data_IF_280967458425
#
_entry.id   IF_280967458425
#
_cell.length_a   1.000
_cell.length_b   1.000
_cell.length_c   1.000
_cell.angle_alpha   90.00
_cell.angle_beta   90.00
_cell.angle_gamma   90.00
#
_symmetry.space_group_name_H-M   'P 1'
#
loop_
_entity.id
_entity.type
_entity.pdbx_description
1 polymer ?
#
# COMPACT_ATOMS: atom_id res chain seq x y z
N UNK A 1 -17.89 -4.13 -10.92
CA UNK A 1 -17.67 -5.35 -11.72
C UNK A 1 -17.23 -5.05 -12.68
N UNK A 2 -16.15 -6.48 -13.06
CA UNK A 2 -15.83 -6.44 -13.92
C UNK A 2 -16.49 -6.64 -15.44
N UNK A 3 -18.02 -6.85 -15.27
CA UNK A 3 -19.40 -6.77 -16.41
C UNK A 3 -19.34 -5.82 -16.79
N UNK A 4 -18.83 -4.39 -16.50
CA UNK A 4 -19.42 -3.09 -17.13
C UNK A 4 -17.92 -2.54 -17.44
N UNK A 5 -16.72 -2.85 -17.16
CA UNK A 5 -15.76 -1.92 -17.43
C UNK A 5 -15.84 -2.01 -19.04
N UNK A 6 -15.34 -0.55 -19.77
CA UNK A 6 -14.74 -0.22 -20.92
C UNK A 6 -13.76 -1.11 -21.56
N UNK A 7 -14.05 -1.45 -22.59
CA UNK A 7 -13.00 -2.35 -23.67
C UNK A 7 -11.61 -1.64 -23.34
N UNK A 8 -11.86 -0.24 -23.41
CA UNK A 8 -10.25 0.44 -23.17
C UNK A 8 -9.52 0.01 -21.99
N UNK A 9 -10.17 -0.36 -21.15
CA UNK A 9 -9.80 -0.56 -19.59
C UNK A 9 -9.32 -1.83 -19.49
N UNK A 10 -10.13 -2.73 -20.41
CA UNK A 10 -9.43 -4.16 -20.61
C UNK A 10 -8.19 -4.20 -21.43
N UNK A 11 -8.43 -3.54 -22.30
CA UNK A 11 -7.30 -3.42 -23.11
C UNK A 11 -6.08 -3.16 -23.04
N UNK A 12 -6.17 -2.08 -22.07
CA UNK A 12 -5.25 -1.43 -21.29
C UNK A 12 -4.38 -2.38 -20.11
N UNK A 13 -5.14 -3.34 -19.29
CA UNK A 13 -5.29 -3.60 -18.15
C UNK A 13 -4.47 -5.22 -18.75
N UNK A 14 -4.76 -5.49 -19.93
CA UNK A 14 -4.30 -6.55 -20.57
C UNK A 14 -2.32 -6.33 -20.87
N UNK A 15 -2.85 -4.86 -21.66
CA UNK A 15 -1.43 -4.65 -21.61
C UNK A 15 -0.43 -4.49 -20.93
N UNK A 16 -0.92 -3.73 -19.81
CA UNK A 16 0.00 -3.75 -18.50
C UNK A 16 0.05 -4.89 -17.84
N UNK A 17 -0.46 -6.00 -18.26
CA UNK A 17 -0.42 -7.46 -17.46
C UNK A 17 0.69 -8.33 -18.21
N UNK A 18 0.95 -7.89 -20.03
CA UNK A 18 1.85 -8.19 -20.79
C UNK A 18 3.15 -7.81 -20.61
N UNK A 19 3.16 -6.30 -20.65
CA UNK A 19 4.26 -5.98 -20.70
C UNK A 19 4.99 -5.60 -19.33
N UNK A 20 4.47 -5.62 -18.40
CA UNK A 20 4.57 -5.38 -16.66
C UNK A 20 4.38 -6.88 -16.20
N UNK A 21 4.54 -8.12 -16.52
CA UNK A 21 4.82 -9.20 -15.65
C UNK A 21 5.95 -8.92 -14.88
N UNK A 22 5.16 -9.39 -13.10
CA UNK A 22 5.44 -9.34 -12.07
C UNK A 22 6.92 -9.57 -11.37
N UNK A 23 7.75 -9.84 -12.50
CA UNK A 23 9.15 -10.57 -12.52
C UNK A 23 9.82 -9.35 -12.88
N UNK A 24 9.73 -8.79 -14.34
CA UNK A 24 9.77 -7.27 -14.86
C UNK A 24 9.82 -6.16 -14.03
N UNK A 25 8.64 -5.77 -13.20
CA UNK A 25 8.36 -4.94 -12.25
C UNK A 25 9.44 -5.31 -10.78
N UNK A 26 9.70 -6.48 -10.25
CA UNK A 26 10.38 -6.51 -9.52
C UNK A 26 11.66 -6.43 -9.59
N UNK A 27 12.00 -6.80 -10.59
CA UNK A 27 13.82 -6.30 -11.03
C UNK A 27 14.01 -4.89 -11.50
N UNK A 28 12.89 -4.22 -12.05
CA UNK A 28 12.96 -2.67 -12.25
C UNK A 28 12.84 -2.01 -11.09
N UNK A 29 12.50 -2.23 -9.89
CA UNK A 29 12.25 -2.14 -8.64
C UNK A 29 13.97 -2.91 -8.42
N UNK A 30 14.26 -3.68 -8.15
CA UNK A 30 15.54 -3.51 -7.69
C UNK A 30 16.87 -3.35 -8.02
N UNK A 31 16.79 -2.48 -9.60
CA UNK A 31 17.33 -1.61 -10.12
C UNK A 31 17.12 -0.17 -9.72
N UNK A 32 15.76 0.59 -9.45
CA UNK A 32 15.95 1.87 -9.02
C UNK A 32 16.08 1.45 -7.74
N UNK A 33 16.46 0.67 -7.32
CA UNK A 33 17.04 0.56 -5.48
C UNK A 33 16.38 1.13 -4.32
N UNK A 34 16.86 1.85 -3.92
CA UNK A 34 16.22 2.60 -2.77
C UNK A 34 15.84 4.08 -3.00
N UNK A 35 15.79 4.10 -3.96
CA UNK A 35 14.78 5.56 -4.64
C UNK A 35 13.35 5.64 -4.32
N UNK A 36 13.26 5.48 -2.91
CA UNK A 36 11.32 5.26 -2.94
C UNK A 36 10.67 6.46 -3.72
N UNK A 37 11.03 7.93 -4.40
CA UNK A 37 10.07 8.56 -5.11
C UNK A 37 10.31 8.28 -6.06
N UNK A 38 11.07 7.71 -6.83
CA UNK A 38 11.36 6.98 -8.11
C UNK A 38 10.13 5.65 -8.18
N UNK A 39 10.10 5.01 -7.37
CA UNK A 39 9.02 4.02 -7.27
C UNK A 39 7.62 4.75 -7.13
N UNK A 40 7.33 5.59 -6.25
CA UNK A 40 6.32 6.86 -6.22
C UNK A 40 5.81 6.83 -7.72
N UNK A 41 6.80 7.74 -8.42
CA UNK A 41 6.82 8.17 -9.65
C UNK A 41 5.98 6.73 -10.55
N UNK A 42 7.09 5.79 -10.64
CA UNK A 42 6.54 4.47 -11.43
C UNK A 42 4.78 4.53 -11.02
N UNK A 43 4.51 4.10 -9.88
CA UNK A 43 3.34 3.82 -9.76
C UNK A 43 2.29 4.63 -10.05
N UNK A 44 2.42 6.11 -9.89
CA UNK A 44 1.79 7.83 -10.67
C UNK A 44 1.63 7.24 -12.13
N UNK A 45 2.76 7.02 -12.89
CA UNK A 45 2.67 6.42 -14.18
C UNK A 45 1.66 5.74 -14.50
N UNK A 46 1.72 4.49 -13.89
CA UNK A 46 0.64 3.27 -14.20
C UNK A 46 -0.80 4.04 -13.74
N UNK A 47 -0.99 4.52 -13.29
CA UNK A 47 -1.99 5.31 -12.46
C UNK A 47 -2.63 5.50 -10.95
N UNK A 48 -1.77 4.86 -10.73
CA UNK A 48 -2.02 5.30 -9.05
C UNK A 48 -1.84 6.49 -8.93
N UNK A 49 -2.75 6.61 -7.39
CA UNK A 49 -2.55 7.69 -6.69
C UNK A 49 -2.39 7.53 -5.46
N UNK A 50 -0.79 8.04 -5.52
CA UNK A 50 0.58 8.05 -4.63
C UNK A 50 0.79 9.41 -3.93
N UNK A 51 0.67 9.39 -3.13
CA UNK A 51 1.17 10.66 -2.23
C UNK A 51 2.41 10.68 -1.44
N UNK A 52 2.73 11.79 -1.25
CA UNK A 52 4.34 12.23 -1.17
C UNK A 52 4.84 11.75 0.46
N UNK A 53 6.52 11.16 0.25
CA UNK A 53 7.03 10.38 1.36
C UNK A 53 6.54 9.35 1.89
N UNK A 54 6.07 8.53 0.75
CA UNK A 54 5.66 6.96 0.61
C UNK A 54 6.82 5.88 0.75
N UNK A 55 7.17 5.51 1.86
CA UNK A 55 8.05 4.32 1.82
C UNK A 55 8.03 3.10 1.53
N UNK A 56 9.14 2.51 0.35
CA UNK A 56 8.82 1.52 -0.61
C UNK A 56 9.72 -0.11 -0.06
N UNK A 57 9.22 -0.93 0.49
CA UNK A 57 10.20 -1.41 0.20
C UNK A 57 11.08 -2.19 -0.83
N UNK A 58 12.62 -2.48 -0.60
CA UNK A 58 13.08 -2.63 -1.48
C UNK A 58 13.00 -3.96 -2.72
N UNK A 59 12.00 -4.83 -1.92
CA UNK A 59 11.63 -5.66 -2.93
C UNK A 59 10.39 -5.25 -3.55
N UNK A 60 10.28 -4.45 -3.59
CA UNK A 60 9.03 -4.00 -4.34
C UNK A 60 8.24 -4.80 -3.70
N UNK A 61 6.44 -3.85 -4.07
CA UNK A 61 5.29 -4.41 -4.01
C UNK A 61 4.53 -5.07 -5.07
N UNK A 62 3.74 -6.15 -4.81
CA UNK A 62 2.71 -7.05 -5.70
C UNK A 62 1.49 -5.74 -5.99
N UNK A 63 1.33 -5.70 -6.89
CA UNK A 63 0.15 -4.72 -7.22
C UNK A 63 -0.59 -5.09 -8.63
N UNK A 64 -1.14 -5.66 -8.69
CA UNK A 64 -1.38 -6.35 -10.02
C UNK A 64 -2.06 -5.03 -11.15
N UNK A 65 -2.76 -4.25 -10.23
CA UNK A 65 -3.97 -3.35 -11.53
C UNK A 65 -3.58 -1.59 -10.17
N UNK A 66 -2.77 -1.01 -10.80
CA UNK A 66 -1.75 0.41 -10.57
C UNK A 66 -2.47 1.37 -9.86
N UNK A 67 -3.72 0.96 -11.20
CA UNK A 67 -4.93 2.62 -11.33
C UNK A 67 -6.18 2.20 -10.42
N UNK A 68 -5.45 1.44 -9.55
CA UNK A 68 -6.73 1.46 -8.13
C UNK A 68 -6.23 0.74 -6.81
N UNK A 69 -4.91 1.76 -6.89
CA UNK A 69 -4.46 1.98 -5.75
C UNK A 69 -4.27 3.17 -5.46
N UNK A 70 -4.79 3.90 -4.08
CA UNK A 70 -5.11 4.83 -3.96
C UNK A 70 -4.10 5.22 -2.37
N UNK A 71 -3.21 5.68 -2.08
CA UNK A 71 -2.23 5.93 -1.57
C UNK A 71 -2.09 7.21 -1.10
N UNK A 72 -1.92 7.87 0.56
CA UNK A 72 -2.16 8.99 0.87
C UNK A 72 -0.16 9.54 1.01
N UNK A 73 0.14 10.42 2.20
CA UNK A 73 1.36 10.51 2.07
C UNK A 73 1.81 10.04 3.16
N UNK A 74 3.10 9.74 3.81
CA UNK A 74 3.79 9.48 4.76
C UNK A 74 3.41 7.80 5.22
N UNK A 75 2.79 7.33 3.86
CA UNK A 75 2.57 5.63 3.97
C UNK A 75 3.65 4.94 4.38
N UNK A 76 3.83 4.00 5.28
CA UNK A 76 5.51 3.24 5.02
C UNK A 76 4.69 1.97 4.62
N UNK A 77 5.50 1.12 3.65
CA UNK A 77 4.82 -0.75 3.15
C UNK A 77 5.97 -1.03 3.75
N UNK A 78 6.06 -2.50 4.74
CA UNK A 78 7.14 -3.10 4.93
C UNK A 78 7.35 -4.14 3.65
N UNK A 79 8.41 -5.29 3.70
CA UNK A 79 8.73 -6.09 3.43
C UNK A 79 7.57 -7.05 3.22
N UNK A 80 7.62 -7.83 1.45
CA UNK A 80 6.77 -8.78 1.56
C UNK A 80 5.55 -8.77 1.94
N UNK A 81 4.61 -7.26 1.40
CA UNK A 81 3.49 -6.88 2.16
C UNK A 81 2.81 -6.83 0.43
N UNK A 82 1.97 -7.42 0.31
CA UNK A 82 1.15 -7.65 -1.21
C UNK A 82 -0.40 -6.82 -1.14
N UNK A 83 -0.56 -6.00 -2.01
CA UNK A 83 -1.75 -5.12 -2.79
C UNK A 83 -2.33 -5.95 -3.71
N UNK A 84 -3.23 -6.56 -3.43
CA UNK A 84 -4.21 -7.05 -4.09
C UNK A 84 -5.45 -6.68 -4.87
N UNK A 85 -5.26 -5.76 -5.51
CA UNK A 85 -6.37 -4.60 -5.88
C UNK A 85 -7.18 -5.57 -7.06
N UNK A 86 -6.81 -6.66 -7.43
CA UNK A 86 -7.66 -7.58 -8.25
C UNK A 86 -7.43 -9.25 -8.22
N UNK A 87 -8.45 -9.96 -7.84
CA UNK A 87 -8.61 -11.20 -8.41
C UNK A 87 -9.40 -11.88 -8.99
N UNK A 88 -9.54 -13.31 -8.85
CA UNK A 88 -11.01 -13.99 -9.64
C UNK A 88 -12.09 -13.63 -9.28
N UNK A 89 -12.11 -12.91 -8.14
CA UNK A 89 -13.66 -12.36 -7.58
C UNK A 89 -14.19 -11.24 -7.90
N UNK A 90 -13.65 -9.96 -7.23
CA UNK A 90 -13.52 -9.21 -7.02
C UNK A 90 -12.18 -7.90 -7.53
N UNK A 91 -12.85 -6.81 -8.14
CA UNK A 91 -11.63 -6.08 -8.65
C UNK A 91 -12.04 -4.70 -8.45
N UNK A 92 -11.44 -4.43 -7.16
CA UNK A 92 -11.90 -2.73 -6.33
C UNK A 92 -10.86 -2.07 -5.68
N UNK A 93 -10.40 -0.61 -5.59
CA UNK A 93 -9.77 0.04 -5.26
C UNK A 93 -9.62 -0.44 -3.77
N UNK A 94 -8.52 -0.10 -3.44
CA UNK A 94 -7.57 -0.23 -1.96
C UNK A 94 -7.36 1.00 -2.06
N UNK A 95 -7.30 1.58 -0.82
CA UNK A 95 -7.16 3.13 -0.22
C UNK A 95 -6.43 2.98 1.22
N UNK A 96 -5.47 3.46 1.57
CA UNK A 96 -4.56 3.56 2.24
C UNK A 96 -4.54 4.87 2.49
N UNK A 97 -5.18 6.13 3.72
CA UNK A 97 -4.83 6.85 4.25
C UNK A 97 -3.63 7.32 4.88
N UNK A 98 -3.32 8.72 4.71
CA UNK A 98 -1.88 9.23 5.42
C UNK A 98 -1.79 8.52 6.68
N UNK A 99 -0.19 8.61 6.45
CA UNK A 99 0.71 8.00 7.92
C UNK A 99 0.56 6.52 8.18
N UNK A 100 -0.55 6.03 7.84
CA UNK A 100 -0.77 4.65 7.62
C UNK A 100 1.18 3.60 7.34
N UNK A 101 0.54 2.55 8.75
CA UNK A 101 1.74 1.49 8.45
C UNK A 101 1.17 -0.07 7.62
N UNK A 102 1.74 -0.48 7.00
CA UNK A 102 1.84 -1.73 6.66
C UNK A 102 2.78 -2.46 6.91
N UNK A 103 2.65 -3.26 8.04
CA UNK A 103 3.92 -4.06 8.03
C UNK A 103 4.00 -5.42 7.35
N UNK A 104 5.15 -6.01 7.32
CA UNK A 104 5.95 -7.07 6.76
C UNK A 104 5.37 -8.01 6.65
N UNK A 105 5.00 -8.26 5.32
CA UNK A 105 4.03 -9.93 5.30
C UNK A 105 2.59 -9.43 5.11
N UNK A 106 2.30 -8.18 5.50
CA UNK A 106 0.76 -7.70 5.34
C UNK A 106 -0.30 -8.02 3.76
N UNK A 107 -1.33 -8.52 3.85
CA UNK A 107 -2.12 -8.66 2.84
C UNK A 107 -3.53 -7.88 2.41
N UNK A 108 -3.21 -6.82 1.50
CA UNK A 108 -4.58 -6.21 1.38
C UNK A 108 -5.66 -6.71 0.35
N UNK A 109 -6.58 -7.41 0.73
CA UNK A 109 -7.34 -7.68 -0.44
C UNK A 109 -8.59 -6.59 -1.10
N UNK A 110 -8.83 -6.60 -2.13
CA UNK A 110 -9.68 -5.62 -2.51
C UNK A 110 -10.84 -5.42 -2.24
N UNK A 111 -10.78 -3.75 -2.39
CA UNK A 111 -12.09 -3.00 -1.76
C UNK A 111 -11.34 -2.16 -0.21
N UNK A 112 -10.12 -2.88 -0.19
CA UNK A 112 -10.01 -2.60 1.37
C UNK A 112 -9.42 -1.10 1.95
N UNK A 113 -9.85 -0.59 2.68
CA UNK A 113 -10.06 0.47 3.02
C UNK A 113 -8.79 0.55 4.57
N UNK A 114 -7.92 1.09 4.58
CA UNK A 114 -6.51 1.49 5.72
C UNK A 114 -6.84 2.99 6.17
N UNK A 115 -7.20 3.46 7.65
CA UNK A 115 -7.41 4.73 7.59
C UNK A 115 -6.46 5.49 8.60
N UNK A 116 -6.05 6.43 8.77
CA UNK A 116 -5.20 7.58 8.74
C UNK A 116 -4.74 7.28 10.19
N UNK A 117 -3.19 6.74 10.02
CA UNK A 117 -2.13 6.73 11.21
C UNK A 117 -2.81 5.23 11.86
N UNK A 118 -3.39 4.35 10.78
CA UNK A 118 -4.14 2.92 11.43
C UNK A 118 -2.27 1.85 10.95
N UNK A 119 -2.60 1.18 11.96
CA UNK A 119 -0.95 0.22 11.97
C UNK A 119 -1.45 -1.37 11.88
N UNK A 120 -1.05 -1.83 10.19
CA UNK A 120 -1.24 -3.19 10.11
C UNK A 120 -0.09 -4.03 9.86
N UNK A 121 -0.05 -4.49 11.44
CA UNK A 121 0.88 -5.32 12.19
C UNK A 121 1.31 -6.57 11.06
N UNK A 122 2.67 -7.07 11.57
CA UNK A 122 2.58 -8.19 10.42
C UNK A 122 2.03 -9.38 10.53
N UNK A 123 2.08 -10.12 9.43
CA UNK A 123 1.01 -10.94 8.65
C UNK A 123 -0.33 -10.52 8.60
N UNK A 124 -0.97 -9.10 9.14
CA UNK A 124 -2.29 -8.94 9.22
C UNK A 124 -2.83 -8.99 7.40
N UNK A 125 -4.25 -9.88 7.30
CA UNK A 125 -5.08 -9.65 6.42
C UNK A 125 -6.13 -9.09 6.47
N UNK A 126 -6.00 -7.75 5.83
CA UNK A 126 -7.17 -7.25 5.42
C UNK A 126 -8.22 -7.43 4.44
N UNK A 127 -9.10 -8.52 4.72
CA UNK A 127 -10.23 -8.65 3.71
C UNK A 127 -10.83 -7.55 3.05
N UNK A 128 -11.83 -8.21 2.06
CA UNK A 128 -12.78 -7.55 1.05
C UNK A 128 -13.30 -7.07 1.31
N UNK A 129 -13.25 -5.31 1.07
CA UNK A 129 -14.14 -4.43 1.58
C UNK A 129 -14.03 -3.88 3.22
N UNK A 130 -13.23 -4.21 3.53
CA UNK A 130 -12.76 -4.27 5.21
C UNK A 130 -12.45 -2.93 5.30
N UNK A 131 -13.07 -2.20 6.35
CA UNK A 131 -12.92 -0.71 6.51
C UNK A 131 -11.69 -1.12 8.36
N UNK A 132 -10.77 -0.23 8.00
CA UNK A 132 -10.02 -0.47 9.15
C UNK A 132 -9.80 1.14 9.71
N UNK A 133 -10.05 1.49 11.31
CA UNK A 133 -10.50 2.34 11.74
C UNK A 133 -8.81 3.47 11.59
N UNK A 134 -9.31 4.51 12.17
CA UNK A 134 -8.48 5.49 11.85
C UNK A 134 -7.53 5.55 13.19
N UNK A 135 -6.01 5.17 13.43
CA UNK A 135 -5.33 5.57 14.49
C UNK A 135 -5.66 3.78 15.26
N UNK A 136 -5.88 2.90 15.05
CA UNK A 136 -6.43 1.63 15.06
C UNK A 136 -5.28 0.13 15.02
N UNK A 137 -5.14 -0.38 15.48
CA UNK A 137 -3.91 -1.45 15.10
C UNK A 137 -4.58 -2.63 15.18
N UNK A 138 -3.93 -3.50 13.97
CA UNK A 138 -4.52 -4.70 13.58
C UNK A 138 -3.34 -5.38 13.29
N UNK A 139 -3.51 -7.00 13.32
CA UNK A 139 -2.64 -7.94 13.80
C UNK A 139 -2.95 -9.41 13.06
N UNK A 140 -2.47 -10.11 13.27
CA UNK A 140 -2.31 -11.48 12.16
C UNK A 140 -3.45 -11.35 11.41
N UNK A 141 -4.24 -12.77 11.34
CA UNK A 141 -5.51 -13.30 10.68
C UNK A 141 -5.94 -14.26 11.80
N UNK A 142 -7.48 -13.72 11.96
CA UNK A 142 -8.14 -15.00 12.39
C UNK A 142 -9.75 -15.39 11.79
N UNK A 143 -9.93 -16.23 11.25
CA UNK A 143 -10.80 -16.31 10.38
C UNK A 143 -10.93 -15.19 9.17
N UNK A 144 -9.95 -15.42 8.70
CA UNK A 144 -10.12 -14.25 7.22
C UNK A 144 -9.60 -12.97 7.38
N UNK A 145 -9.53 -12.59 8.45
CA UNK A 145 -9.18 -11.16 8.80
C UNK A 145 -8.37 -10.57 9.96
N UNK A 146 -7.60 -9.58 9.81
CA UNK A 146 -6.86 -9.11 10.87
C UNK A 146 -7.59 -8.80 12.15
N UNK A 147 -7.19 -9.27 13.13
CA UNK A 147 -7.69 -8.23 14.65
C UNK A 147 -7.47 -7.24 15.18
N UNK A 148 -8.25 -6.73 15.63
CA UNK A 148 -8.27 -5.33 16.56
C UNK A 148 -7.54 -5.56 17.82
N UNK A 149 -6.35 -4.56 17.85
CA UNK A 149 -5.46 -4.71 19.02
C UNK A 149 -5.80 -3.78 20.03
N UNK A 150 -6.87 -2.88 19.55
CA UNK A 150 -6.96 -1.42 19.94
C UNK A 150 -6.46 -0.16 19.29
N UNK A 151 -6.04 0.74 19.93
CA UNK A 151 -5.81 2.22 19.17
C UNK A 151 -4.52 2.55 19.52
N UNK A 152 -3.96 2.72 17.99
CA UNK A 152 -2.48 3.44 17.87
C UNK A 152 -2.31 4.17 18.89
N UNK A 153 -1.72 4.33 20.69
CA UNK A 153 -1.11 5.41 20.59
C UNK A 153 -0.02 5.96 19.82
N UNK A 154 -0.87 6.36 18.56
CA UNK A 154 0.44 7.29 18.10
C UNK A 154 0.48 8.80 18.67
N UNK A 155 1.65 9.73 18.23
CA UNK A 155 1.99 10.68 19.18
C UNK A 155 0.87 11.50 19.13
N UNK A 156 -0.44 11.45 19.48
CA UNK A 156 -1.37 12.82 19.73
C UNK A 156 -0.91 13.95 20.37
N UNK A 157 0.40 13.99 20.70
CA UNK A 157 0.64 15.40 21.19
C UNK A 157 1.61 16.04 20.90
N UNK A 158 2.27 15.22 19.20
CA UNK A 158 3.22 15.73 18.35
C UNK A 158 2.69 16.47 17.11
N UNK A 159 3.41 17.91 17.27
CA UNK A 159 2.45 18.71 16.20
C UNK A 159 2.65 18.29 14.57
N UNK A 160 2.24 19.04 13.60
CA UNK A 160 1.71 18.70 12.27
C UNK A 160 2.72 18.10 11.31
N UNK A 161 4.33 18.09 12.05
CA UNK A 161 5.56 17.82 11.55
C UNK A 161 5.99 15.96 12.42
N UNK A 162 4.94 16.07 13.10
CA UNK A 162 5.35 14.79 13.55
C UNK A 162 4.36 13.59 13.06
N UNK A 163 3.70 13.55 11.95
CA UNK A 163 3.15 12.20 11.70
C UNK A 163 3.49 11.50 10.82
N UNK A 164 4.99 11.34 10.91
CA UNK A 164 5.83 10.18 10.22
C UNK A 164 5.88 9.57 11.03
N UNK A 165 5.76 8.51 10.60
CA UNK A 165 6.37 7.12 11.30
C UNK A 165 7.68 7.21 12.30
N UNK A 166 7.99 6.64 13.20
CA UNK A 166 9.37 6.34 13.69
C UNK A 166 10.44 5.58 12.41
N UNK A 167 9.96 5.19 12.01
CA UNK A 167 10.70 4.23 11.29
C UNK A 167 10.87 5.50 9.59
N UNK A 168 10.03 6.13 9.20
CA UNK A 168 9.97 6.84 8.23
C UNK A 168 10.61 8.55 8.79
N UNK A 169 10.52 8.62 9.82
CA UNK A 169 11.54 9.71 10.06
C UNK A 169 12.81 9.34 10.28
N UNK A 170 12.86 8.48 10.77
CA UNK A 170 14.41 7.78 10.91
C UNK A 170 15.73 7.41 9.20
N UNK A 171 14.01 7.87 8.24
CA UNK A 171 15.05 7.21 7.07
C UNK A 171 15.18 8.50 5.87
N UNK A 172 14.08 9.75 6.42
CA UNK A 172 14.12 10.81 5.76
C UNK A 172 15.19 11.60 6.44
N UNK A 173 15.12 11.38 8.03
CA UNK A 173 16.44 12.28 8.56
C UNK A 173 17.79 11.89 7.97
N UNK A 174 17.97 10.79 7.84
CA UNK A 174 19.03 9.90 7.53
C UNK A 174 19.80 11.03 6.56
N UNK A 175 18.84 11.17 5.22
CA UNK A 175 18.13 11.97 3.89
C UNK A 175 19.15 13.43 3.85
N UNK A 176 18.08 14.08 4.81
CA UNK A 176 18.84 15.90 5.36
C UNK A 176 20.03 16.27 6.02
N UNK A 177 20.89 14.84 5.80
CA UNK A 177 22.65 15.00 6.47
C UNK A 177 23.25 14.50 5.39
#
# INVERSE_FOLDING_TARGET
SMRNASQLVLFRRWMTSQLLSQHHLKRAFEIIGTHYEMTSVVFRIMGAKIGKRVYWPGSGIYCPDPELLEVGDDVVFGSRSEVITSDSISFDPIRISRGAMIADRVVLLPGATIGTQCVMGSGALARRNGNYEDRSVWMGSKNGEAVSFGKSQGPAELGEEDTITPFGRAYYQRRAN
#
